data_IF_731859663843
#
_entry.id   IF_731859663843
#
_cell.length_a   1.000
_cell.length_b   1.000
_cell.length_c   1.000
_cell.angle_alpha   90.00
_cell.angle_beta   90.00
_cell.angle_gamma   90.00
#
_symmetry.space_group_name_H-M   'P 1'
#
loop_
_entity.id
_entity.type
_entity.pdbx_description
1 polymer ?
#
# COMPACT_ATOMS: atom_id res chain seq x y z
N UNK A 1 12.59 -0.58 -6.16
CA UNK A 1 11.91 0.25 -5.19
C UNK A 1 12.09 1.10 -5.13
N UNK A 2 11.68 2.45 -4.86
CA UNK A 2 12.02 3.58 -4.40
C UNK A 2 11.74 4.06 -3.12
N UNK A 3 12.60 4.56 -2.28
CA UNK A 3 12.39 5.28 -0.68
C UNK A 3 13.19 6.61 -0.82
N UNK A 4 12.61 7.21 -0.04
CA UNK A 4 13.15 8.09 0.48
C UNK A 4 14.20 8.12 1.57
N UNK A 5 15.54 9.06 1.37
CA UNK A 5 16.48 8.28 2.54
C UNK A 5 17.29 9.66 2.42
N UNK A 6 16.39 10.86 2.03
CA UNK A 6 17.66 11.99 1.73
C UNK A 6 17.32 12.74 3.55
N UNK A 7 16.38 12.09 4.43
CA UNK A 7 16.23 12.92 5.57
C UNK A 7 16.84 12.27 6.46
N UNK A 8 17.53 11.15 6.57
CA UNK A 8 17.89 10.05 6.79
C UNK A 8 16.11 9.01 8.09
N UNK A 9 15.36 8.66 6.58
CA UNK A 9 14.12 7.99 7.20
C UNK A 9 13.59 7.33 5.87
N UNK A 10 13.16 6.69 5.74
CA UNK A 10 12.67 5.49 4.77
C UNK A 10 11.07 4.75 5.15
N UNK A 11 10.19 4.95 3.87
CA UNK A 11 9.33 4.87 3.54
C UNK A 11 8.78 3.88 2.69
N UNK A 12 8.19 2.68 2.72
CA UNK A 12 7.91 1.60 2.17
C UNK A 12 6.58 2.09 1.51
N UNK A 13 5.92 1.84 0.17
CA UNK A 13 4.83 1.85 0.14
C UNK A 13 4.03 1.11 -1.22
N UNK A 14 3.15 0.40 -1.36
CA UNK A 14 2.67 -0.28 -1.90
C UNK A 14 1.11 -0.17 -2.57
N UNK A 15 0.98 -0.75 -3.22
CA UNK A 15 -0.53 -0.94 -3.47
C UNK A 15 -1.60 -2.48 -3.63
N UNK A 16 -2.47 -3.05 -2.83
CA UNK A 16 -2.90 -3.72 -2.76
C UNK A 16 -4.17 -3.31 -3.51
N UNK A 17 -4.94 -4.51 -4.23
CA UNK A 17 -6.68 -4.80 -4.24
C UNK A 17 -6.97 -4.73 -3.17
N UNK A 18 -7.91 -3.73 -3.14
CA UNK A 18 -9.11 -3.65 -1.82
C UNK A 18 -9.89 -4.57 -1.43
N UNK A 19 -10.14 -5.74 -2.23
CA UNK A 19 -10.34 -6.71 -1.91
C UNK A 19 -9.95 -7.85 -1.73
N UNK A 20 -8.73 -7.87 -1.40
CA UNK A 20 -7.72 -8.92 -1.12
C UNK A 20 -7.23 -8.56 0.20
N UNK A 21 -8.27 -9.06 1.30
CA UNK A 21 -8.51 -8.80 2.41
C UNK A 21 -7.18 -9.40 2.94
N UNK A 22 -6.55 -10.82 2.35
CA UNK A 22 -5.73 -11.52 3.31
C UNK A 22 -4.18 -11.05 3.13
N UNK A 23 -3.93 -10.34 1.71
CA UNK A 23 -3.42 -9.21 1.56
C UNK A 23 -3.14 -7.91 2.67
N UNK A 24 -4.23 -7.74 2.87
CA UNK A 24 -4.34 -6.41 3.64
C UNK A 24 -4.04 -6.83 5.34
N UNK A 25 -4.46 -7.70 5.57
CA UNK A 25 -4.00 -8.15 6.87
C UNK A 25 -2.99 -8.31 7.14
N UNK A 26 -2.22 -9.09 6.20
CA UNK A 26 -0.95 -9.67 6.26
C UNK A 26 0.49 -8.21 6.22
N UNK A 27 0.06 -7.29 5.94
CA UNK A 27 0.34 -5.82 5.92
C UNK A 27 0.45 -5.23 7.02
N UNK A 28 -0.71 -5.12 7.20
CA UNK A 28 -0.85 -4.63 8.41
C UNK A 28 -0.31 -5.66 9.95
N UNK A 29 -0.38 -6.59 9.80
CA UNK A 29 0.64 -6.91 10.83
C UNK A 29 1.98 -6.97 10.91
N UNK A 30 2.31 -6.35 9.68
CA UNK A 30 4.10 -6.34 9.00
C UNK A 30 3.91 -4.74 9.74
N UNK A 31 2.85 -3.80 10.10
CA UNK A 31 3.14 -2.48 10.55
C UNK A 31 2.69 -1.60 9.48
N UNK A 32 2.21 -2.23 8.20
CA UNK A 32 1.81 -0.63 7.09
C UNK A 32 0.38 -0.36 7.56
N UNK A 33 0.55 0.57 7.12
CA UNK A 33 -1.06 1.68 7.91
C UNK A 33 -1.53 2.14 6.11
N UNK A 34 -3.11 1.95 6.29
CA UNK A 34 -3.78 2.17 5.09
C UNK A 34 -3.77 3.31 4.57
N UNK A 35 -3.52 4.04 3.61
CA UNK A 35 -3.00 5.53 2.97
C UNK A 35 -4.27 5.81 1.83
N UNK A 36 -4.28 5.92 0.93
CA UNK A 36 -4.76 6.59 0.00
C UNK A 36 -5.62 5.30 -0.66
N UNK A 37 -6.98 5.62 -1.11
CA UNK A 37 -7.91 4.94 -1.96
C UNK A 37 -7.57 5.47 -3.26
N UNK A 38 -7.03 4.20 -3.62
CA UNK A 38 -7.15 4.54 -5.31
C UNK A 38 -9.05 3.78 -6.02
N UNK A 39 -9.43 4.56 -7.08
CA UNK A 39 -10.49 3.74 -7.12
C UNK A 39 -10.32 3.15 -8.70
N UNK A 40 -10.83 2.30 -9.03
CA UNK A 40 -10.52 1.36 -10.43
C UNK A 40 -9.46 1.46 -10.63
N UNK A 41 -8.14 1.47 -9.79
CA UNK A 41 -6.87 1.21 -10.39
C UNK A 41 -6.23 0.10 -11.32
N UNK A 42 -7.22 -0.82 -10.96
CA UNK A 42 -7.20 -2.09 -11.66
C UNK A 42 -8.32 -1.84 -12.90
N UNK A 43 -7.68 -1.05 -14.14
CA UNK A 43 -8.49 -0.67 -15.58
C UNK A 43 -9.34 -2.02 -15.57
N UNK A 44 -8.45 -3.00 -15.93
CA UNK A 44 -8.87 -4.01 -16.97
C UNK A 44 -10.35 -4.95 -16.02
N UNK A 45 -9.91 -5.08 -14.41
CA UNK A 45 -10.84 -5.30 -13.54
C UNK A 45 -11.98 -4.31 -13.27
N UNK A 46 -11.45 -3.18 -13.45
CA UNK A 46 -12.38 -2.23 -12.32
C UNK A 46 -12.61 -2.22 -10.86
N UNK A 47 -11.31 -3.34 -10.46
CA UNK A 47 -11.02 -3.32 -8.77
C UNK A 47 -10.60 -2.03 -8.33
N UNK A 48 -10.46 -1.54 -7.26
CA UNK A 48 -10.19 -0.66 -6.50
C UNK A 48 -8.63 -1.52 -5.72
N UNK A 49 -8.47 -0.21 -5.56
CA UNK A 49 -6.38 -0.77 -4.31
C UNK A 49 -6.58 0.42 -3.63
N UNK A 50 -5.74 -0.07 -2.65
CA UNK A 50 -5.40 1.24 -1.42
C UNK A 50 -3.87 0.81 -1.25
N UNK A 51 -3.36 2.05 -0.66
CA UNK A 51 -2.26 2.43 -0.59
C UNK A 51 -1.77 1.59 0.57
N UNK A 52 -0.76 1.11 1.11
CA UNK A 52 -0.08 0.41 2.14
C UNK A 52 0.92 1.42 2.60
N UNK A 53 1.48 1.38 3.54
CA UNK A 53 2.81 1.94 3.95
C UNK A 53 3.64 2.25 5.15
N UNK A 54 4.87 1.75 5.54
CA UNK A 54 5.07 2.14 6.70
C UNK A 54 6.32 2.96 6.61
N UNK A 55 6.71 3.49 7.49
CA UNK A 55 7.75 4.37 7.49
C UNK A 55 9.06 3.39 8.57
N UNK A 56 10.15 3.04 8.04
CA UNK A 56 11.11 2.83 9.06
C UNK A 56 12.61 3.28 9.91
#
# INVERSE_FOLDING_TARGET
>A
MDFCKDEGYKVISLEVNNNNIIAKSLYAKMGFEEGKFLKNYYTETLEDAIEMYVYL
#
